data_IF_047904505483
#
_entry.id   IF_047904505483
#
_cell.length_a   1.000
_cell.length_b   1.000
_cell.length_c   1.000
_cell.angle_alpha   90.00
_cell.angle_beta   90.00
_cell.angle_gamma   90.00
#
_symmetry.space_group_name_H-M   'P 1'
#
loop_
_entity.id
_entity.type
_entity.pdbx_description
1 polymer ?
#
# COMPACT_ATOMS: atom_id res chain seq x y z
N UNK A 1 14.09 -11.63 23.91
CA UNK A 1 13.11 -12.17 23.22
C UNK A 1 11.29 -11.34 22.72
N UNK A 2 10.95 -10.38 24.29
CA UNK A 2 9.65 -10.05 23.64
C UNK A 2 9.88 -8.46 22.69
N UNK A 3 11.46 -8.28 23.09
CA UNK A 3 11.63 -7.02 22.18
C UNK A 3 12.14 -7.05 21.28
N UNK A 4 12.60 -8.08 20.46
CA UNK A 4 12.94 -8.35 19.47
C UNK A 4 11.32 -9.00 18.15
N UNK A 5 10.48 -9.46 18.94
CA UNK A 5 9.40 -9.91 18.36
C UNK A 5 8.63 -8.18 17.91
N UNK A 6 8.79 -6.96 19.09
CA UNK A 6 7.91 -5.40 18.80
C UNK A 6 9.32 -5.65 17.47
N UNK A 7 10.57 -5.52 17.38
CA UNK A 7 11.67 -5.01 16.28
C UNK A 7 10.73 -5.41 15.17
N UNK A 8 10.78 -6.58 15.04
CA UNK A 8 10.60 -7.34 13.61
C UNK A 8 9.08 -6.98 13.37
N UNK A 9 8.05 -6.38 14.20
CA UNK A 9 6.53 -6.78 14.02
C UNK A 9 6.60 -4.57 13.68
N UNK A 10 7.68 -4.26 13.62
CA UNK A 10 8.23 -2.75 13.60
C UNK A 10 8.92 -2.85 12.07
N UNK A 11 9.35 -3.38 11.36
CA UNK A 11 10.00 -3.75 10.38
C UNK A 11 9.52 -4.06 9.61
N UNK A 12 8.66 -5.16 9.59
CA UNK A 12 7.56 -5.82 8.29
C UNK A 12 6.17 -4.75 8.15
N UNK A 13 5.86 -3.54 9.37
CA UNK A 13 5.30 -2.49 9.09
C UNK A 13 5.83 -1.39 8.14
N UNK A 14 6.99 -1.63 8.59
CA UNK A 14 7.57 -0.27 7.87
C UNK A 14 7.50 -0.84 6.37
N UNK A 15 8.48 -2.13 5.93
CA UNK A 15 7.98 -2.69 4.71
C UNK A 15 6.62 -2.58 3.90
N UNK A 16 6.10 -2.88 4.46
CA UNK A 16 4.36 -2.83 3.99
C UNK A 16 4.12 -1.60 3.89
N UNK A 17 4.60 -0.43 4.28
CA UNK A 17 4.24 0.94 3.99
C UNK A 17 5.03 1.29 3.12
N UNK A 18 6.14 0.66 2.90
CA UNK A 18 6.78 0.37 1.86
C UNK A 18 6.18 0.09 0.29
N UNK A 19 5.50 -0.89 0.12
CA UNK A 19 5.32 -1.21 -0.61
C UNK A 19 4.10 -0.64 -0.69
N UNK A 20 3.16 0.26 -0.18
CA UNK A 20 1.91 0.63 -0.28
C UNK A 20 2.53 1.92 -1.37
N UNK A 21 3.47 2.54 -0.82
CA UNK A 21 3.50 3.55 -1.21
C UNK A 21 4.09 3.51 -2.72
N UNK A 22 5.19 2.67 -3.23
CA UNK A 22 5.37 2.07 -4.66
C UNK A 22 4.22 1.60 -5.38
N UNK A 23 3.23 0.86 -4.89
CA UNK A 23 1.99 0.32 -5.68
C UNK A 23 0.72 1.91 -5.62
N UNK A 24 0.99 2.45 -5.11
CA UNK A 24 0.63 4.15 -5.13
C UNK A 24 1.13 4.72 -6.47
N UNK A 25 2.60 4.94 -6.68
CA UNK A 25 3.24 5.47 -7.59
C UNK A 25 2.62 4.83 -9.12
N UNK A 26 2.72 3.86 -8.74
CA UNK A 26 2.89 2.63 -9.88
C UNK A 26 0.97 3.04 -10.80
N UNK A 27 0.38 3.18 -9.49
CA UNK A 27 -1.59 3.85 -9.94
C UNK A 27 -1.35 4.81 -10.68
N UNK A 28 -0.29 5.78 -9.82
CA UNK A 28 -0.25 7.49 -10.29
C UNK A 28 0.47 7.20 -11.86
N UNK A 29 1.14 6.51 -12.01
CA UNK A 29 1.58 6.54 -13.71
C UNK A 29 0.67 6.16 -14.60
N UNK A 30 -0.63 4.85 -14.12
CA UNK A 30 -1.42 4.50 -14.84
C UNK A 30 -2.57 6.11 -15.11
N UNK A 31 -2.88 6.53 -13.91
CA UNK A 31 -3.46 7.48 -14.33
C UNK A 31 -3.33 8.88 -15.05
N UNK A 32 -1.99 8.93 -15.23
CA UNK A 32 -1.19 9.93 -15.64
C UNK A 32 -1.78 9.47 -17.45
N UNK A 33 -1.18 8.22 -17.89
CA UNK A 33 -1.46 7.77 -18.98
C UNK A 33 -3.19 7.83 -19.64
N UNK A 34 -3.80 7.44 -18.40
CA UNK A 34 -5.00 7.58 -18.81
C UNK A 34 -5.57 9.20 -19.23
N UNK A 35 -4.48 9.99 -18.28
CA UNK A 35 -4.76 11.31 -18.79
C UNK A 35 -4.36 11.80 -20.24
N UNK A 36 -3.00 11.47 -20.58
CA UNK A 36 -2.61 11.59 -21.61
C UNK A 36 -3.73 11.21 -22.66
N UNK A 37 -4.45 9.75 -22.64
CA UNK A 37 -4.54 9.44 -23.60
C UNK A 37 -5.95 10.36 -23.74
N UNK A 38 -6.72 10.24 -22.89
CA UNK A 38 -7.97 11.43 -22.99
C UNK A 38 -7.42 12.61 -23.92
N UNK A 39 -6.46 13.37 -23.46
CA UNK A 39 -6.14 14.64 -23.59
C UNK A 39 -5.72 14.58 -25.57
N UNK A 40 -4.81 13.25 -25.55
CA UNK A 40 -5.06 13.02 -27.29
C UNK A 40 -6.44 12.93 -28.20
N UNK A 41 -6.64 11.90 -27.11
CA UNK A 41 -8.39 12.26 -28.23
C UNK A 41 -9.02 13.81 -28.46
N UNK A 42 -8.98 14.54 -27.17
CA UNK A 42 -9.11 15.81 -27.45
C UNK A 42 -8.37 16.40 -28.97
N UNK A 43 -7.16 16.09 -28.96
CA UNK A 43 -6.03 16.62 -29.76
C UNK A 43 -6.78 16.10 -31.33
N UNK A 44 -6.65 14.70 -31.22
CA UNK A 44 -7.50 14.30 -32.06
C UNK A 44 -8.61 14.97 -32.91
N UNK A 45 -9.34 15.38 -32.34
CA UNK A 45 -10.40 15.86 -32.80
C UNK A 45 -10.51 17.38 -32.85
N UNK A 46 -9.44 18.05 -32.59
CA UNK A 46 -9.35 19.33 -32.86
C UNK A 46 -8.69 19.54 -34.44
N UNK A 47 -7.88 18.54 -34.44
CA UNK A 47 -6.81 18.31 -35.75
C UNK A 47 -7.61 17.86 -36.82
N UNK A 48 -8.66 16.75 -36.77
CA UNK A 48 -9.70 16.37 -37.53
C UNK A 48 -10.55 17.84 -37.89
N UNK A 49 -11.17 18.81 -37.31
CA UNK A 49 -12.04 20.00 -37.28
C UNK A 49 -11.22 20.51 -38.15
N UNK A 50 -9.67 20.96 -38.41
CA UNK A 50 -9.27 21.91 -38.41
C UNK A 50 -8.80 21.94 -39.92
N UNK A 51 -8.47 20.43 -40.18
CA UNK A 51 -8.51 19.82 -41.50
C UNK A 51 -9.81 20.00 -42.00
N UNK A 52 -10.87 19.91 -41.62
CA UNK A 52 -11.97 19.68 -42.56
C UNK A 52 -12.28 21.27 -42.54
N UNK A 53 -11.90 22.09 -41.83
CA UNK A 53 -12.77 23.41 -42.12
C UNK A 53 -11.14 24.18 -43.13
N UNK A 54 -10.20 23.68 -43.41
CA UNK A 54 -9.07 24.10 -44.30
C UNK A 54 -8.50 22.47 -45.20
N UNK A 55 -8.80 22.59 -45.77
CA UNK A 55 -8.70 21.03 -46.73
C UNK A 55 -7.73 21.27 -47.38
N UNK A 56 -7.50 22.87 -48.18
CA UNK A 56 -5.94 23.03 -49.07
C UNK A 56 -4.88 22.88 -48.44
N UNK A 57 -4.70 23.37 -47.26
CA UNK A 57 -4.03 23.71 -46.54
C UNK A 57 -3.59 22.44 -44.86
N UNK A 58 -4.65 22.78 -43.85
CA UNK A 58 -4.54 21.59 -42.94
C UNK A 58 -5.35 20.42 -43.77
N UNK A 59 -5.98 20.15 -44.11
CA UNK A 59 -6.26 18.94 -44.60
C UNK A 59 -4.69 18.16 -45.12
N UNK A 60 -3.60 18.86 -45.92
CA UNK A 60 -2.41 18.00 -46.40
C UNK A 60 -1.85 17.52 -45.20
N UNK A 61 -1.61 18.58 -43.97
CA UNK A 61 -0.67 18.25 -43.17
C UNK A 61 -1.44 16.79 -42.35
N UNK A 62 -2.83 16.63 -42.20
CA UNK A 62 -3.24 15.89 -41.50
C UNK A 62 -3.17 14.32 -41.68
N UNK A 63 -2.77 13.66 -42.56
CA UNK A 63 -2.17 12.55 -42.93
C UNK A 63 -1.22 12.11 -42.10
N UNK A 64 -0.05 13.02 -42.28
CA UNK A 64 0.91 12.73 -41.53
C UNK A 64 0.80 12.79 -39.78
N UNK A 65 0.06 13.84 -39.45
CA UNK A 65 -0.25 13.78 -37.94
C UNK A 65 -0.87 12.62 -37.52
N UNK A 66 -2.60 12.20 -38.53
CA UNK A 66 -2.78 11.00 -37.91
C UNK A 66 -2.09 9.99 -37.79
N UNK A 67 -1.02 9.58 -38.57
CA UNK A 67 0.23 8.49 -38.36
C UNK A 67 0.71 8.60 -36.45
N UNK A 68 0.79 9.29 -36.74
CA UNK A 68 2.54 9.97 -35.09
C UNK A 68 0.88 9.94 -34.45
N UNK A 69 -0.28 10.56 -34.44
CA UNK A 69 -1.28 10.42 -33.13
C UNK A 69 -1.86 8.70 -33.24
N UNK A 70 -2.03 7.77 -34.00
CA UNK A 70 -1.86 6.41 -33.89
C UNK A 70 -0.52 5.70 -33.12
N UNK A 71 0.42 6.21 -33.70
CA UNK A 71 1.96 5.34 -32.65
C UNK A 71 1.47 6.28 -31.45
N UNK A 72 1.29 7.31 -30.91
CA UNK A 72 1.16 7.66 -29.73
C UNK A 72 0.17 6.79 -29.17
N UNK A 73 -0.99 6.77 -29.03
CA UNK A 73 -2.16 5.80 -28.53
C UNK A 73 -1.64 4.38 -28.31
N UNK A 74 -0.67 3.71 -29.20
CA UNK A 74 -0.49 2.56 -29.04
C UNK A 74 0.62 2.22 -28.45
N UNK A 75 1.92 3.64 -28.30
CA UNK A 75 2.81 3.09 -27.00
C UNK A 75 1.98 3.76 -25.83
N UNK A 76 0.66 4.45 -25.46
CA UNK A 76 0.52 4.54 -24.37
C UNK A 76 -0.79 3.50 -23.81
N UNK A 77 -1.17 2.70 -24.63
CA UNK A 77 -1.85 1.34 -24.33
C UNK A 77 -0.79 0.67 -24.04
N UNK A 78 0.45 0.55 -24.88
CA UNK A 78 1.64 -0.67 -24.28
C UNK A 78 2.17 -0.35 -22.75
N UNK A 79 2.14 0.75 -22.19
CA UNK A 79 2.72 1.30 -21.21
C UNK A 79 1.60 1.26 -20.07
N UNK A 80 0.30 1.37 -20.57
CA UNK A 80 -0.75 1.58 -19.84
C UNK A 80 -0.79 -0.28 -19.07
N UNK A 81 -0.74 -1.49 -20.22
CA UNK A 81 -0.57 -2.65 -19.83
C UNK A 81 0.69 -3.10 -18.79
N UNK A 82 2.10 -2.84 -19.45
CA UNK A 82 3.16 -2.90 -18.56
C UNK A 82 3.00 -2.08 -17.25
N UNK A 83 2.12 -1.14 -17.02
CA UNK A 83 1.73 -0.76 -15.92
C UNK A 83 1.13 -1.48 -15.06
N UNK A 84 0.02 -1.69 -15.67
CA UNK A 84 -0.93 -2.58 -15.04
C UNK A 84 -0.58 -4.35 -14.95
N UNK A 85 0.25 -5.17 -15.25
CA UNK A 85 0.84 -6.13 -14.73
C UNK A 85 2.10 -5.82 -13.68
N UNK A 86 2.77 -4.65 -13.66
CA UNK A 86 3.95 -4.42 -12.10
C UNK A 86 2.95 -4.05 -11.60
N UNK A 87 1.49 -3.45 -11.65
CA UNK A 87 0.83 -3.57 -10.63
C UNK A 87 0.74 -4.74 -9.99
N UNK A 88 0.01 -5.72 -10.63
CA UNK A 88 -0.63 -7.02 -10.14
C UNK A 88 0.58 -7.17 -9.47
N UNK A 89 1.53 -7.48 -9.75
CA UNK A 89 3.05 -7.89 -8.88
C UNK A 89 2.88 -7.04 -7.66
N UNK A 90 3.38 -6.18 -7.42
CA UNK A 90 2.96 -5.26 -6.52
C UNK A 90 1.99 -4.93 -5.51
N UNK A 91 0.70 -5.81 -5.85
CA UNK A 91 0.05 -6.24 -5.13
C UNK A 91 0.03 -7.46 -4.57
N UNK A 92 0.25 -8.20 -5.09
CA UNK A 92 0.78 -9.71 -4.70
C UNK A 92 1.74 -9.61 -3.44
N UNK A 93 3.11 -9.18 -3.91
CA UNK A 93 4.09 -8.50 -2.90
C UNK A 93 3.26 -7.87 -1.54
N UNK A 94 2.90 -7.07 -1.70
CA UNK A 94 2.57 -5.73 -0.58
C UNK A 94 1.32 -6.98 0.51
N UNK A 95 0.36 -7.90 -0.17
CA UNK A 95 -0.34 -8.75 0.43
C UNK A 95 0.53 -9.78 1.15
N UNK A 96 1.40 -10.23 0.47
CA UNK A 96 2.34 -11.75 1.10
C UNK A 96 2.76 -11.10 2.62
N UNK A 97 3.57 -9.89 2.26
CA UNK A 97 4.71 -8.95 3.04
C UNK A 97 3.33 -9.03 4.26
N UNK A 98 2.05 -8.54 4.01
CA UNK A 98 1.28 -7.87 5.44
C UNK A 98 0.69 -9.48 5.83
N UNK A 99 0.45 -10.15 5.04
CA UNK A 99 -0.14 -11.75 6.28
C UNK A 99 1.15 -11.92 6.87
N UNK A 100 2.44 -11.82 6.50
CA UNK A 100 3.73 -12.22 7.40
C UNK A 100 3.78 -11.62 8.61
N UNK A 101 3.17 -10.08 8.37
CA UNK A 101 3.16 -9.02 9.50
C UNK A 101 1.79 -9.25 10.53
N UNK A 102 0.97 -9.99 9.94
CA UNK A 102 -0.16 -10.12 10.58
C UNK A 102 0.24 -11.93 11.55
N UNK A 103 1.01 -12.76 11.30
CA UNK A 103 1.62 -13.39 11.92
C UNK A 103 2.26 -13.36 12.81
N UNK A 104 3.37 -12.39 12.61
CA UNK A 104 4.12 -11.55 14.19
C UNK A 104 3.28 -11.13 14.85
N UNK A 105 2.23 -9.94 14.18
CA UNK A 105 1.38 -9.65 15.21
C UNK A 105 0.80 -10.63 16.28
N UNK A 106 -0.28 -11.56 15.78
CA UNK A 106 -0.90 -12.26 16.52
C UNK A 106 0.55 -13.14 17.62
N UNK A 107 1.33 -13.51 17.17
CA UNK A 107 2.31 -13.75 18.22
C UNK A 107 3.05 -13.30 19.09
N UNK A 108 3.22 -12.02 18.71
CA UNK A 108 2.85 -10.81 19.54
C UNK A 108 1.89 -10.50 20.87
N UNK A 109 0.55 -10.61 20.25
CA UNK A 109 -0.61 -10.68 21.14
C UNK A 109 -0.44 -11.44 22.03
N UNK A 110 -0.50 -12.82 21.67
CA UNK A 110 -0.80 -13.91 22.55
C UNK A 110 0.81 -14.02 23.73
N UNK A 111 2.02 -13.66 23.13
CA UNK A 111 3.03 -13.51 24.41
C UNK A 111 2.86 -12.19 25.16
N UNK A 112 2.30 -11.09 24.68
CA UNK A 112 2.08 -9.91 26.07
C UNK A 112 0.26 -10.44 26.72
N UNK A 113 0.04 -11.08 26.00
CA UNK A 113 -0.90 -12.15 27.14
C UNK A 113 -0.62 -12.68 28.26
N UNK A 114 0.57 -13.62 27.97
CA UNK A 114 1.05 -14.71 29.28
C UNK A 114 1.58 -13.58 29.70
N UNK A 115 2.55 -12.55 29.50
CA UNK A 115 3.21 -11.40 30.01
C UNK A 115 2.48 -10.77 31.31
N UNK A 116 1.19 -10.73 30.73
CA UNK A 116 0.52 -9.59 31.88
C UNK A 116 -0.16 -10.64 32.74
N UNK A 117 -0.51 -11.94 32.44
CA UNK A 117 -1.45 -12.36 33.31
C UNK A 117 -0.13 -13.56 34.36
N UNK A 118 1.09 -13.44 33.75
CA UNK A 118 2.35 -13.79 34.77
C UNK A 118 2.37 -12.84 36.14
N UNK A 119 2.24 -11.41 34.95
CA UNK A 119 2.59 -10.39 36.11
C UNK A 119 1.14 -10.13 37.22
N UNK A 120 0.14 -10.39 36.90
CA UNK A 120 -0.92 -10.55 37.16
C UNK A 120 -0.88 -11.54 38.51
N UNK A 121 -0.59 -12.73 38.32
CA UNK A 121 -0.26 -13.69 39.32
C UNK A 121 0.73 -13.08 40.30
N UNK A 122 1.98 -12.67 39.69
CA UNK A 122 2.73 -12.52 40.95
C UNK A 122 2.61 -11.72 41.86
N UNK A 123 1.44 -10.20 40.94
CA UNK A 123 1.03 -9.30 41.80
C UNK A 123 0.17 -9.50 42.70
N UNK A 124 -0.66 -10.63 42.49
CA UNK A 124 -1.96 -11.35 43.29
C UNK A 124 -1.53 -11.95 44.87
N UNK A 125 -0.17 -13.10 43.79
CA UNK A 125 0.55 -13.27 45.50
C UNK A 125 1.09 -12.38 46.25
N UNK A 126 1.68 -11.31 45.64
CA UNK A 126 2.07 -10.43 46.81
C UNK A 126 0.82 -9.67 47.90
N UNK A 127 0.03 -9.26 47.22
CA UNK A 127 -0.69 -8.78 47.73
C UNK A 127 -1.49 -9.85 49.09
N UNK A 128 -1.59 -10.95 48.41
CA UNK A 128 -2.51 -12.05 49.52
C UNK A 128 -1.17 -12.41 50.74
N UNK A 129 -0.15 -12.49 50.42
CA UNK A 129 1.23 -12.51 51.42
C UNK A 129 0.63 -11.23 52.50
N UNK A 130 1.03 -9.82 52.12
CA UNK A 130 0.71 -8.45 52.99
C UNK A 130 -0.85 -9.03 53.37
N UNK A 131 -1.68 -9.45 53.39
CA UNK A 131 -3.08 -9.46 53.87
C UNK A 131 -2.95 -10.28 54.20
N UNK A 132 -2.11 -11.90 54.39
CA UNK A 132 -1.96 -12.53 55.73
C UNK A 132 -1.45 -11.83 56.75
N UNK A 133 -0.16 -11.28 56.16
CA UNK A 133 0.80 -10.51 57.99
C UNK A 133 -0.36 -9.59 58.22
N UNK A 134 -1.15 -8.54 57.85
CA UNK A 134 -1.77 -7.99 58.30
C UNK A 134 -2.57 -8.57 59.33
N UNK A 135 -3.37 -9.81 58.88
CA UNK A 135 -4.26 -10.29 59.64
C UNK A 135 -3.75 -11.14 60.68
N UNK A 136 -2.65 -11.45 60.60
CA UNK A 136 -1.78 -12.05 61.80
C UNK A 136 -1.14 -10.88 62.83
N UNK A 137 -1.30 -9.92 62.62
CA UNK A 137 -0.96 -8.99 63.08
C UNK A 137 -1.89 -8.31 64.02
N UNK A 138 -3.24 -8.32 63.65
CA UNK A 138 -4.32 -8.00 64.09
C UNK A 138 -4.62 -8.86 65.53
N UNK A 139 -4.66 -9.92 64.72
CA UNK A 139 -4.90 -11.13 65.96
C UNK A 139 -3.97 -11.43 66.57
N UNK A 140 -2.38 -10.77 66.96
CA UNK A 140 -1.83 -10.67 68.01
C UNK A 140 -2.01 -9.70 68.97
N UNK A 141 -2.66 -8.81 69.30
CA UNK A 141 -3.00 -7.79 69.89
C UNK A 141 -4.28 -8.42 70.46
#
# INVERSE_FOLDING_TARGET
>A
MAKDLKAIVRLHKYIVDEKRRDLGALLGEVLDLEHRAKNLEVEIVSEQNAAQQSPEEAGYLYGPYAAEAIARRQQIMDATVEFEEKIAVAQEEMREEFKELKVFEIAKEARDEIEDAERARDEQLVLDELGQERHRRQNKL
#
